data_IF_500307286925
#
_entry.id   IF_500307286925
#
_cell.length_a   1.000
_cell.length_b   1.000
_cell.length_c   1.000
_cell.angle_alpha   90.00
_cell.angle_beta   90.00
_cell.angle_gamma   90.00
#
_symmetry.space_group_name_H-M   'P 1'
#
loop_
_entity.id
_entity.type
_entity.pdbx_description
1 polymer ?
#
# COMPACT_ATOMS: atom_id res chain seq x y z
N UNK A 1 9.00 -29.67 -34.54
CA UNK A 1 8.55 -29.21 -32.83
C UNK A 1 9.91 -28.76 -32.77
N UNK A 2 9.86 -27.21 -32.26
CA UNK A 2 10.88 -26.59 -31.38
C UNK A 2 10.49 -26.81 -30.20
N UNK A 3 12.10 -26.70 -29.13
CA UNK A 3 11.38 -26.99 -28.05
C UNK A 3 11.19 -25.70 -27.16
N UNK A 4 10.10 -25.71 -26.66
CA UNK A 4 9.38 -24.83 -25.33
C UNK A 4 10.25 -24.19 -24.51
N UNK A 5 11.31 -23.27 -24.35
CA UNK A 5 12.03 -23.07 -23.78
C UNK A 5 11.27 -22.29 -22.60
N UNK A 6 10.76 -23.10 -21.14
CA UNK A 6 10.43 -23.03 -20.05
C UNK A 6 11.52 -22.42 -19.36
N UNK A 7 11.82 -21.18 -19.48
CA UNK A 7 12.49 -20.18 -19.31
C UNK A 7 11.77 -20.02 -17.58
N UNK A 8 12.26 -20.76 -16.74
CA UNK A 8 11.49 -20.93 -15.15
C UNK A 8 11.36 -18.97 -14.70
N UNK A 9 10.51 -18.19 -15.17
CA UNK A 9 10.67 -17.00 -14.30
C UNK A 9 10.78 -16.44 -12.89
N UNK A 10 12.16 -16.85 -12.91
CA UNK A 10 12.00 -16.82 -11.04
C UNK A 10 11.81 -15.63 -10.78
N UNK A 11 10.20 -15.77 -10.20
CA UNK A 11 9.44 -14.43 -9.70
C UNK A 11 9.73 -14.35 -8.20
N UNK A 12 11.16 -13.97 -8.18
CA UNK A 12 11.63 -13.63 -6.67
C UNK A 12 11.60 -12.14 -6.27
N UNK A 13 10.96 -10.87 -6.98
CA UNK A 13 10.77 -9.80 -6.65
C UNK A 13 9.15 -9.92 -5.83
N UNK A 14 8.71 -10.65 -6.74
CA UNK A 14 6.88 -10.74 -6.53
C UNK A 14 7.14 -11.42 -5.14
N UNK A 15 7.72 -12.58 -5.18
CA UNK A 15 7.65 -13.23 -3.73
C UNK A 15 7.68 -12.65 -2.62
N UNK A 16 9.11 -11.77 -2.76
CA UNK A 16 9.64 -11.07 -1.52
C UNK A 16 8.04 -9.94 -1.27
N UNK A 17 7.45 -8.84 -2.52
CA UNK A 17 6.41 -8.42 -2.42
C UNK A 17 5.01 -8.87 -1.53
N UNK A 18 4.90 -10.03 -2.00
CA UNK A 18 3.61 -10.86 -1.28
C UNK A 18 4.14 -11.41 0.26
N UNK A 19 5.52 -11.52 0.67
CA UNK A 19 5.80 -11.92 2.32
C UNK A 19 5.56 -10.70 3.18
N UNK A 20 6.14 -9.44 2.27
CA UNK A 20 6.17 -8.19 3.48
C UNK A 20 4.25 -7.35 3.04
N UNK A 21 3.97 -8.22 2.17
CA UNK A 21 2.63 -7.46 2.30
C UNK A 21 2.06 -8.51 3.21
N UNK A 22 2.14 -9.90 3.76
CA UNK A 22 1.64 -10.24 4.82
C UNK A 22 2.04 -10.13 6.09
N UNK A 23 3.18 -9.64 6.29
CA UNK A 23 3.61 -9.21 7.71
C UNK A 23 3.28 -8.18 7.61
N UNK A 24 2.67 -7.32 6.87
CA UNK A 24 2.22 -6.33 6.91
C UNK A 24 0.88 -6.50 7.67
N UNK A 25 -0.10 -7.05 7.02
CA UNK A 25 -1.33 -7.39 7.30
C UNK A 25 -1.51 -8.15 8.81
N UNK A 26 -0.54 -8.58 9.46
CA UNK A 26 -0.77 -9.09 10.77
C UNK A 26 -1.03 -8.37 11.79
N UNK A 27 -0.52 -7.10 11.93
CA UNK A 27 -1.18 -6.47 13.00
C UNK A 27 -2.80 -5.48 12.74
N UNK A 28 -3.04 -5.48 11.46
CA UNK A 28 -4.60 -5.52 11.05
C UNK A 28 -5.40 -6.48 11.64
N UNK A 29 -4.66 -7.67 11.60
CA UNK A 29 -5.56 -8.86 12.11
C UNK A 29 -5.55 -8.85 13.56
N UNK A 30 -4.65 -8.58 14.41
CA UNK A 30 -4.18 -8.70 15.48
C UNK A 30 -5.06 -7.81 16.29
N UNK A 31 -4.54 -6.26 15.62
CA UNK A 31 -5.69 -5.19 15.89
C UNK A 31 -7.74 -5.70 16.32
N UNK A 32 -7.84 -6.49 14.99
CA UNK A 32 -9.50 -6.65 15.10
C UNK A 32 -9.60 -7.95 16.03
N UNK A 33 -8.46 -9.03 16.53
CA UNK A 33 -8.70 -9.96 17.52
C UNK A 33 -8.92 -9.14 18.76
N UNK A 34 -7.73 -8.49 19.18
CA UNK A 34 -8.05 -7.68 20.42
C UNK A 34 -9.22 -7.46 20.48
N UNK A 35 -9.77 -6.35 19.21
CA UNK A 35 -11.20 -5.63 19.46
C UNK A 35 -12.12 -6.53 20.03
N UNK A 36 -11.98 -7.69 18.93
CA UNK A 36 -13.38 -9.10 19.39
C UNK A 36 -13.23 -9.35 20.64
N UNK A 37 -12.13 -9.31 21.49
CA UNK A 37 -11.93 -9.82 22.81
C UNK A 37 -12.26 -8.97 23.55
N UNK A 38 -12.08 -7.87 23.68
CA UNK A 38 -12.45 -6.82 24.81
C UNK A 38 -12.01 -5.24 23.65
N UNK A 39 -13.69 -5.03 23.54
CA UNK A 39 -14.20 -3.49 22.44
C UNK A 39 -13.39 -2.23 23.68
N UNK A 40 -12.78 -2.26 24.61
CA UNK A 40 -12.26 -1.32 25.41
C UNK A 40 -11.17 -1.27 25.96
N UNK A 41 -10.28 -2.37 25.02
CA UNK A 41 -8.79 -2.53 24.97
C UNK A 41 -7.82 -1.48 25.52
N UNK A 42 -7.15 -1.61 26.83
CA UNK A 42 -6.74 -0.32 27.24
C UNK A 42 -5.37 -0.07 26.26
N UNK A 43 -4.80 -1.17 25.22
CA UNK A 43 -3.84 -1.27 24.39
C UNK A 43 -4.27 -0.52 22.98
N UNK A 44 -5.84 -0.47 22.62
CA UNK A 44 -6.34 0.33 21.93
C UNK A 44 -6.80 1.71 21.88
N UNK A 45 -7.39 1.77 23.43
CA UNK A 45 -7.75 3.12 23.50
C UNK A 45 -6.37 4.04 23.65
N UNK A 46 -5.23 3.15 23.89
CA UNK A 46 -4.06 4.12 24.11
C UNK A 46 -3.34 4.83 22.87
N UNK A 47 -3.77 3.52 21.63
CA UNK A 47 -2.84 4.01 20.38
C UNK A 47 -3.90 5.11 19.52
N UNK A 48 -5.07 4.63 20.06
CA UNK A 48 -6.07 5.32 19.40
C UNK A 48 -6.17 7.08 19.70
N UNK A 49 -5.73 7.08 21.19
CA UNK A 49 -5.37 8.36 22.03
C UNK A 49 -4.58 9.52 21.33
N UNK A 50 -3.15 8.56 20.67
CA UNK A 50 -2.03 9.27 19.88
C UNK A 50 -2.61 9.41 18.57
N UNK A 51 -3.36 8.88 17.82
CA UNK A 51 -3.91 8.63 16.41
C UNK A 51 -4.82 10.09 16.42
N UNK A 52 -5.59 10.63 17.27
CA UNK A 52 -6.56 11.33 17.50
C UNK A 52 -5.77 13.29 16.72
N UNK A 53 -4.54 13.26 16.85
CA UNK A 53 -3.65 14.25 16.17
C UNK A 53 -3.43 14.25 14.83
N UNK A 54 -4.25 12.88 14.09
CA UNK A 54 -3.84 13.17 12.65
C UNK A 54 -4.98 12.71 11.69
N UNK A 55 -5.20 12.75 10.75
CA UNK A 55 -6.32 12.86 9.56
C UNK A 55 -6.59 11.34 9.70
N UNK A 56 -7.77 11.24 9.85
CA UNK A 56 -8.61 9.73 10.31
C UNK A 56 -9.88 9.07 9.21
N UNK A 57 -9.73 8.20 9.05
CA UNK A 57 -10.71 7.53 8.01
C UNK A 57 -11.84 6.94 9.19
N UNK A 58 -12.54 7.65 9.81
CA UNK A 58 -13.19 7.33 10.92
C UNK A 58 -14.54 6.29 10.35
N UNK A 59 -15.02 5.57 11.08
CA UNK A 59 -16.33 5.19 11.26
C UNK A 59 -17.52 5.25 12.30
N UNK A 60 -18.52 5.66 12.29
CA UNK A 60 -19.11 6.31 13.23
C UNK A 60 -19.50 5.17 14.14
N UNK A 61 -19.86 4.09 13.46
CA UNK A 61 -20.37 2.68 13.87
C UNK A 61 -19.39 1.91 14.68
N UNK A 62 -17.71 2.09 14.60
CA UNK A 62 -16.81 1.45 15.48
C UNK A 62 -15.62 2.61 15.19
N UNK A 63 -16.16 3.30 15.94
CA UNK A 63 -14.91 4.95 16.07
C UNK A 63 -13.15 4.20 16.78
N UNK A 64 -13.51 3.42 17.63
CA UNK A 64 -12.18 2.61 18.12
C UNK A 64 -10.90 2.09 17.01
N UNK A 65 -11.87 1.15 16.66
CA UNK A 65 -11.60 0.04 15.97
C UNK A 65 -10.78 0.55 14.01
N UNK A 66 -11.56 1.74 13.97
CA UNK A 66 -11.52 2.27 12.31
C UNK A 66 -10.45 3.55 13.13
N UNK A 67 -9.92 4.20 14.21
CA UNK A 67 -8.88 5.21 14.60
C UNK A 67 -7.60 4.49 14.21
N UNK A 68 -7.59 3.06 15.31
CA UNK A 68 -6.38 2.28 15.03
C UNK A 68 -6.30 1.78 13.86
N UNK A 69 -6.87 0.88 12.97
CA UNK A 69 -6.79 0.33 11.54
C UNK A 69 -6.43 1.32 10.94
N UNK A 70 -6.79 2.66 10.91
CA UNK A 70 -6.30 4.31 10.20
C UNK A 70 -5.43 4.48 10.14
N UNK A 71 -4.77 4.68 11.70
CA UNK A 71 -3.47 4.76 12.06
C UNK A 71 -2.09 4.36 11.55
N UNK A 72 -2.45 2.45 11.59
CA UNK A 72 -1.36 2.08 11.08
C UNK A 72 -1.60 1.81 9.92
N UNK A 73 -2.82 1.73 8.95
CA UNK A 73 -2.53 2.45 7.38
C UNK A 73 -1.46 2.92 6.70
N UNK A 74 -1.08 4.16 7.57
CA UNK A 74 -0.52 5.17 7.01
C UNK A 74 1.11 4.73 6.98
N UNK A 75 1.39 3.31 7.88
CA UNK A 75 2.44 3.02 7.67
C UNK A 75 2.97 1.87 6.36
N UNK A 76 1.62 2.10 5.74
CA UNK A 76 2.10 1.06 4.27
C UNK A 76 3.35 1.58 3.14
N UNK A 77 3.06 2.91 2.83
CA UNK A 77 4.11 3.10 2.14
C UNK A 77 5.60 2.86 2.70
N UNK A 78 6.08 2.63 4.09
CA UNK A 78 6.82 2.50 4.81
C UNK A 78 7.35 1.05 4.45
N UNK A 79 6.26 -0.21 4.30
CA UNK A 79 6.38 -1.47 3.92
C UNK A 79 6.72 -1.18 2.12
N UNK A 80 6.35 -0.55 1.30
CA UNK A 80 6.89 -0.70 0.16
C UNK A 80 8.34 0.35 0.36
N UNK A 81 9.02 1.04 0.78
CA UNK A 81 10.48 1.06 0.97
C UNK A 81 11.21 0.49 1.39
N UNK A 82 10.75 -0.24 2.36
CA UNK A 82 11.79 -1.83 2.80
C UNK A 82 11.50 -3.07 1.78
N UNK A 83 10.29 -3.16 0.78
CA UNK A 83 10.35 -4.05 -0.26
C UNK A 83 11.16 -3.50 -1.24
N UNK A 84 11.52 -2.01 -2.03
CA UNK A 84 12.00 -1.68 -2.69
C UNK A 84 13.93 -1.61 -1.53
N UNK A 85 14.35 -1.30 -0.97
CA UNK A 85 15.54 -1.68 -0.68
C UNK A 85 16.04 -3.25 -0.54
N UNK A 86 15.24 -4.15 -0.49
CA UNK A 86 15.31 -5.24 -0.47
C UNK A 86 15.17 -6.32 -1.74
N UNK A 87 14.99 -5.22 -2.95
CA UNK A 87 14.53 -5.76 -4.01
C UNK A 87 14.83 -5.47 -5.37
N UNK A 88 15.68 -3.30 -5.25
CA UNK A 88 16.05 -2.85 -6.22
C UNK A 88 17.02 -3.39 -7.02
N UNK A 89 17.92 -4.38 -6.51
CA UNK A 89 18.89 -4.96 -7.09
C UNK A 89 18.31 -6.30 -8.05
N UNK A 90 17.17 -6.99 -7.69
CA UNK A 90 16.36 -7.94 -8.73
C UNK A 90 15.78 -7.55 -9.60
N UNK A 91 15.25 -6.66 -9.58
CA UNK A 91 14.46 -5.61 -10.84
C UNK A 91 15.31 -6.18 -11.91
N UNK A 92 14.88 -6.47 -12.52
CA UNK A 92 15.23 -6.57 -14.30
C UNK A 92 14.66 -5.66 -15.21
N UNK A 93 15.10 -4.69 -15.48
CA UNK A 93 15.10 -3.97 -16.48
C UNK A 93 14.95 -4.30 -17.72
N UNK A 94 13.34 -4.25 -18.30
CA UNK A 94 13.11 -4.44 -19.40
C UNK A 94 13.48 -3.48 -20.42
N UNK A 95 14.48 -3.23 -21.51
CA UNK A 95 14.79 -2.49 -22.41
C UNK A 95 14.00 -2.22 -23.17
N UNK A 96 13.19 -2.71 -23.54
CA UNK A 96 12.44 -2.70 -24.95
C UNK A 96 11.50 -1.67 -25.23
N UNK A 97 11.29 -0.82 -24.16
CA UNK A 97 10.50 0.64 -24.70
C UNK A 97 11.15 1.78 -24.56
N UNK A 98 10.62 2.61 -25.49
CA UNK A 98 11.51 4.23 -25.52
C UNK A 98 11.24 4.59 -24.12
N UNK A 99 12.17 5.34 -23.85
CA UNK A 99 12.45 6.37 -22.35
C UNK A 99 11.40 7.42 -22.73
N UNK A 100 11.11 7.77 -23.72
CA UNK A 100 10.37 9.08 -24.07
C UNK A 100 8.54 8.36 -23.48
N UNK A 101 8.12 7.54 -23.86
CA UNK A 101 6.80 6.45 -23.55
C UNK A 101 7.25 6.32 -22.22
N UNK A 102 8.26 5.80 -21.33
CA UNK A 102 8.21 5.41 -19.97
C UNK A 102 7.90 6.37 -19.39
N UNK A 103 8.52 8.14 -19.63
CA UNK A 103 9.03 9.28 -18.41
C UNK A 103 6.95 9.38 -18.52
N UNK A 104 6.29 9.62 -19.54
CA UNK A 104 5.02 9.73 -20.17
C UNK A 104 4.15 9.30 -18.99
N UNK A 105 4.18 8.00 -19.49
CA UNK A 105 3.55 6.67 -18.33
C UNK A 105 3.90 6.80 -16.93
N UNK A 106 5.26 7.10 -16.57
CA UNK A 106 5.74 7.12 -15.13
C UNK A 106 4.96 8.89 -14.46
N UNK A 107 4.79 10.18 -15.52
CA UNK A 107 4.11 11.08 -14.77
C UNK A 107 2.35 10.90 -14.37
N UNK A 108 2.02 10.29 -15.64
CA UNK A 108 0.38 9.92 -15.63
C UNK A 108 0.46 9.04 -13.89
N UNK A 109 1.35 7.99 -13.60
CA UNK A 109 1.33 7.46 -12.35
C UNK A 109 1.49 7.80 -11.05
N UNK A 110 2.27 9.07 -11.70
CA UNK A 110 3.06 9.68 -10.26
C UNK A 110 1.63 10.33 -9.58
N UNK A 111 1.01 11.10 -10.71
CA UNK A 111 -0.40 12.50 -10.44
C UNK A 111 -1.33 11.21 -9.49
N UNK A 112 -1.74 9.78 -10.25
CA UNK A 112 -2.62 8.86 -10.01
C UNK A 112 -2.37 8.23 -8.39
N UNK A 113 -1.43 8.24 -8.24
CA UNK A 113 -0.22 7.81 -6.86
C UNK A 113 -0.33 8.64 -5.66
N UNK A 114 -0.05 10.17 -6.01
CA UNK A 114 -0.78 11.17 -5.56
C UNK A 114 -1.53 11.17 -4.26
N UNK A 115 -2.68 11.26 -5.66
CA UNK A 115 -4.13 11.85 -5.73
C UNK A 115 -4.65 10.19 -4.52
N UNK A 116 -4.32 9.41 -5.16
CA UNK A 116 -4.88 7.84 -4.07
C UNK A 116 -4.06 7.94 -2.62
N UNK A 117 -3.38 8.28 -2.31
CA UNK A 117 -2.26 7.96 -1.37
C UNK A 117 -2.76 9.45 -0.59
N UNK A 118 -3.29 10.94 -0.86
CA UNK A 118 -3.66 11.72 -0.24
C UNK A 118 -5.14 11.46 -0.15
N UNK A 119 -6.13 10.55 -0.55
CA UNK A 119 -7.28 10.22 -0.67
C UNK A 119 -7.53 9.08 0.68
N UNK A 120 -6.23 8.31 0.80
CA UNK A 120 -6.52 6.71 1.40
C UNK A 120 -5.76 6.87 2.89
N UNK A 121 -4.78 7.85 2.69
CA UNK A 121 -3.71 8.31 3.83
C UNK A 121 -3.50 9.57 4.90
N UNK A 122 -3.98 10.88 3.97
CA UNK A 122 -3.70 12.02 4.66
C UNK A 122 -5.45 12.83 4.48
N UNK A 123 -6.66 12.13 3.83
CA UNK A 123 -7.58 13.14 4.00
C UNK A 123 -8.91 12.72 5.05
N UNK A 124 -9.09 13.23 5.70
CA UNK A 124 -10.27 13.39 6.83
C UNK A 124 -11.92 13.05 6.36
N UNK A 125 -11.63 11.55 6.42
CA UNK A 125 -13.12 10.85 6.00
C UNK A 125 -13.76 10.48 6.89
N UNK A 126 -15.18 10.83 7.40
CA UNK A 126 -16.27 9.73 7.66
C UNK A 126 -16.82 8.63 7.21
N UNK A 127 -16.58 7.63 6.75
CA UNK A 127 -16.43 6.27 6.41
C UNK A 127 -17.79 6.38 6.01
N UNK A 128 -18.38 6.39 7.19
CA UNK A 128 -20.34 6.26 7.48
C UNK A 128 -21.00 7.50 6.66
N UNK A 129 -20.93 8.91 6.50
CA UNK A 129 -21.74 9.54 5.58
C UNK A 129 -21.04 9.55 4.36
N UNK A 130 -19.69 8.79 4.21
CA UNK A 130 -19.19 8.68 2.52
C UNK A 130 -20.14 7.52 2.18
N UNK A 131 -19.90 7.91 0.34
CA UNK A 131 -20.93 7.17 -0.63
C UNK A 131 -21.24 5.75 -0.31
N UNK A 132 -22.57 5.39 -0.92
CA UNK A 132 -23.02 4.14 -0.48
C UNK A 132 -21.97 2.53 -0.13
N UNK A 133 -21.02 2.60 -0.94
CA UNK A 133 -20.17 1.43 -1.14
C UNK A 133 -19.46 1.64 0.23
N UNK A 134 -18.83 2.84 0.50
CA UNK A 134 -18.06 2.95 1.94
C UNK A 134 -19.05 2.82 3.02
N UNK A 135 -20.05 3.21 3.28
CA UNK A 135 -20.57 3.26 4.16
C UNK A 135 -21.21 1.24 4.79
N UNK A 136 -21.78 1.09 3.21
CA UNK A 136 -21.98 -0.86 3.35
C UNK A 136 -20.42 -1.38 3.89
N UNK A 137 -19.54 -0.85 3.87
CA UNK A 137 -17.99 -1.70 4.31
C UNK A 137 -17.81 -1.06 5.53
N UNK A 138 -18.28 0.81 6.03
CA UNK A 138 -18.21 0.84 7.44
C UNK A 138 -18.93 0.29 8.64
N UNK A 139 -20.37 -0.65 7.81
CA UNK A 139 -21.61 -1.07 8.77
C UNK A 139 -21.09 -2.04 9.61
N UNK A 140 -20.24 -2.80 9.68
CA UNK A 140 -19.52 -4.19 10.37
C UNK A 140 -18.22 -3.83 10.81
N UNK A 141 -17.84 -4.44 11.84
CA UNK A 141 -16.60 -5.03 12.24
C UNK A 141 -15.82 -5.61 11.04
N UNK A 142 -16.18 -6.55 10.98
CA UNK A 142 -15.55 -7.82 9.62
C UNK A 142 -15.09 -6.71 8.07
N UNK A 143 -16.38 -6.50 8.09
CA UNK A 143 -16.71 -5.38 7.04
C UNK A 143 -15.49 -4.76 7.02
N UNK A 144 -15.25 -3.34 7.98
CA UNK A 144 -14.52 -2.74 8.08
C UNK A 144 -13.09 -3.21 8.46
N UNK A 145 -12.42 -3.96 8.58
CA UNK A 145 -11.48 -4.74 8.92
C UNK A 145 -10.87 -5.20 7.40
N UNK A 146 -11.91 -5.93 6.83
CA UNK A 146 -11.46 -5.63 5.22
C UNK A 146 -11.33 -4.87 4.43
N UNK A 147 -12.19 -3.53 4.83
CA UNK A 147 -11.76 -2.34 4.03
C UNK A 147 -10.29 -1.55 4.16
N UNK A 148 -10.03 -1.88 5.68
CA UNK A 148 -8.56 -0.88 6.21
C UNK A 148 -7.39 -2.07 5.42
N UNK A 149 -7.42 -3.43 5.55
CA UNK A 149 -6.25 -4.34 4.56
C UNK A 149 -6.38 -4.08 2.94
N UNK A 150 -7.65 -3.74 2.78
CA UNK A 150 -7.46 -3.31 1.18
C UNK A 150 -6.63 -1.76 0.91
N UNK A 151 -7.04 -0.99 1.90
CA UNK A 151 -6.49 0.37 2.10
C UNK A 151 -4.84 0.01 1.79
N UNK A 152 -4.91 -0.41 3.01
CA UNK A 152 -3.01 -1.38 3.04
C UNK A 152 -2.75 -1.85 2.17
N UNK A 153 -3.17 -3.01 1.21
CA UNK A 153 -3.01 -3.30 0.15
C UNK A 153 -2.59 -2.46 -1.10
N UNK A 154 -3.83 -1.58 -1.22
CA UNK A 154 -3.48 -0.39 -2.57
C UNK A 154 -1.97 0.37 -2.08
N UNK A 155 -2.03 0.92 -0.85
CA UNK A 155 -1.08 2.03 -0.37
C UNK A 155 0.44 1.22 -0.44
N UNK A 156 0.52 0.40 -0.02
CA UNK A 156 1.82 -0.64 -0.22
C UNK A 156 1.96 -0.74 -1.63
N UNK A 157 0.88 -1.88 -2.30
CA UNK A 157 1.54 -1.78 -3.66
C UNK A 157 1.84 -0.87 -4.93
N UNK A 158 1.15 0.09 -4.49
CA UNK A 158 1.43 1.35 -5.57
C UNK A 158 2.62 1.80 -5.17
N UNK A 159 2.93 2.38 -3.54
CA UNK A 159 4.57 2.52 -3.71
C UNK A 159 5.48 1.54 -3.96
N UNK A 160 5.53 0.23 -3.66
CA UNK A 160 6.34 -0.70 -4.64
C UNK A 160 6.19 -0.38 -5.67
N UNK A 161 5.69 -0.20 -6.62
CA UNK A 161 5.74 -0.05 -8.11
C UNK A 161 5.93 1.51 -8.60
N UNK A 162 5.55 2.37 -7.58
CA UNK A 162 6.11 3.70 -7.80
C UNK A 162 7.42 3.98 -7.54
N UNK A 163 8.11 2.96 -6.64
CA UNK A 163 9.47 3.41 -6.65
C UNK A 163 10.40 2.63 -7.51
N UNK A 164 9.95 1.47 -8.18
CA UNK A 164 10.44 0.04 -8.51
C UNK A 164 10.54 0.93 -10.00
N UNK A 165 9.68 1.73 -10.54
CA UNK A 165 9.44 2.59 -11.67
C UNK A 165 10.32 3.38 -11.83
N UNK A 166 10.63 4.31 -10.55
CA UNK A 166 11.28 5.32 -10.57
C UNK A 166 12.87 4.95 -10.36
N UNK A 167 13.33 4.14 -9.89
CA UNK A 167 14.65 3.63 -10.47
C UNK A 167 15.00 3.06 -11.60
N UNK A 168 13.61 2.36 -12.31
CA UNK A 168 13.95 1.77 -13.71
C UNK A 168 14.12 3.44 -14.60
N UNK A 169 13.73 4.23 -14.90
CA UNK A 169 13.53 5.60 -15.17
C UNK A 169 14.98 6.17 -14.39
N UNK A 170 15.58 5.96 -13.71
CA UNK A 170 16.80 6.52 -13.33
C UNK A 170 17.83 6.01 -13.76
N UNK A 171 17.75 4.53 -13.69
CA UNK A 171 19.11 3.70 -14.77
C UNK A 171 18.99 4.21 -16.22
N UNK A 172 17.96 3.79 -16.85
CA UNK A 172 17.88 4.20 -17.95
C UNK A 172 18.51 5.86 -18.54
N UNK A 173 18.28 6.85 -17.81
CA UNK A 173 19.00 8.13 -18.08
C UNK A 173 20.37 8.23 -17.77
N UNK A 174 20.65 7.50 -16.78
CA UNK A 174 22.04 7.35 -16.62
C UNK A 174 22.82 6.63 -17.74
N UNK A 175 22.38 5.04 -17.78
CA UNK A 175 22.97 5.09 -19.12
C UNK A 175 22.84 5.71 -20.35
N UNK A 176 21.90 6.44 -20.51
CA UNK A 176 22.02 7.39 -22.10
C UNK A 176 22.82 8.63 -21.66
N UNK A 177 23.21 9.24 -20.59
CA UNK A 177 24.08 9.98 -20.39
C UNK A 177 25.51 9.95 -20.29
N UNK A 178 25.66 8.53 -19.89
CA UNK A 178 26.78 7.88 -19.65
C UNK A 178 27.35 7.84 -21.20
N UNK A 179 26.84 7.60 -22.06
CA UNK A 179 27.24 7.37 -23.75
C UNK A 179 27.23 8.82 -24.57
N UNK A 180 26.92 9.52 -23.89
CA UNK A 180 27.30 11.16 -24.66
C UNK A 180 28.17 11.89 -23.75
#
# INVERSE_FOLDING_TARGET
MMPVNDQKIDNKPTKKMFCILIVGIIPLLLTFLIYMSNKNSNILNYINSISGKIPELLSASNPLLSGVMSFYVKTAPLYGVVFFINSYKILNLNKSLPLIKLIIIFLLFTFFYIIILYFLLAYDVELTESGRLLRFLSGGDYLLTIFFIGVFYVCYTFTCYYLSYTYVIFMMLKEKLSFR
#
